data_IF_345924512604
#
_entry.id   IF_345924512604
#
_cell.length_a   1.000
_cell.length_b   1.000
_cell.length_c   1.000
_cell.angle_alpha   90.00
_cell.angle_beta   90.00
_cell.angle_gamma   90.00
#
_symmetry.space_group_name_H-M   'P 1'
#
loop_
_entity.id
_entity.type
_entity.pdbx_description
1 polymer ?
#
# COMPACT_ATOMS: atom_id res chain seq x y z
N UNK A 1 -5.43 21.49 -18.55
CA UNK A 1 -5.07 21.87 -17.16
C UNK A 1 -3.96 22.74 -17.26
N UNK A 2 -4.44 23.59 -16.74
CA UNK A 2 -3.28 24.94 -16.10
C UNK A 2 -3.06 24.50 -14.63
N UNK A 3 -2.15 24.40 -14.27
CA UNK A 3 -2.27 24.36 -12.78
C UNK A 3 -2.11 25.53 -12.14
N UNK A 4 -2.39 25.20 -10.74
CA UNK A 4 -3.13 26.12 -9.81
C UNK A 4 -2.20 27.11 -9.70
N UNK A 5 -3.05 28.45 -10.23
CA UNK A 5 -1.93 29.86 -10.11
C UNK A 5 -2.43 30.70 -8.98
N UNK A 6 -1.17 30.85 -7.70
CA UNK A 6 -1.60 31.15 -6.65
C UNK A 6 -1.42 32.78 -6.93
N UNK A 7 -2.28 33.83 -6.56
CA UNK A 7 -1.79 34.96 -6.32
C UNK A 7 -1.03 35.15 -5.10
N UNK A 8 -0.02 36.01 -4.91
CA UNK A 8 0.72 36.61 -4.25
C UNK A 8 0.58 37.97 -4.14
N UNK A 9 0.29 38.30 -2.82
CA UNK A 9 0.42 40.24 -2.74
C UNK A 9 1.14 40.15 -1.44
N UNK A 10 2.68 41.01 -2.28
CA UNK A 10 3.46 41.78 -1.27
C UNK A 10 3.81 42.99 -1.44
N UNK A 11 3.43 43.60 -0.10
CA UNK A 11 3.56 44.97 -0.20
C UNK A 11 2.57 46.53 -0.19
N UNK A 12 2.69 47.26 -0.14
CA UNK A 12 1.72 48.58 -0.17
C UNK A 12 1.43 49.25 -1.57
N UNK A 13 2.70 48.29 -2.71
CA UNK A 13 2.11 48.42 -4.00
C UNK A 13 1.72 47.06 -4.50
N UNK A 14 0.54 46.90 -4.74
CA UNK A 14 -0.22 45.74 -4.76
C UNK A 14 0.18 44.83 -6.17
N UNK A 15 1.07 44.90 -6.56
CA UNK A 15 1.51 44.01 -7.25
C UNK A 15 0.85 42.77 -7.65
N UNK A 16 0.15 42.06 -8.20
CA UNK A 16 -0.23 40.89 -8.27
C UNK A 16 0.66 39.90 -9.29
N UNK A 17 1.82 39.02 -8.75
CA UNK A 17 2.35 38.02 -9.30
C UNK A 17 1.59 36.86 -9.43
N UNK A 18 1.35 36.56 -10.63
CA UNK A 18 0.97 34.85 -10.88
C UNK A 18 2.01 34.24 -10.42
N UNK A 19 1.80 33.32 -9.51
CA UNK A 19 3.00 32.14 -9.08
C UNK A 19 2.79 30.47 -9.72
N UNK A 20 3.27 29.85 -10.34
CA UNK A 20 3.37 28.65 -10.64
C UNK A 20 3.66 27.46 -9.85
N UNK A 21 3.05 27.06 -9.04
CA UNK A 21 3.32 26.09 -8.11
C UNK A 21 3.70 24.72 -8.69
N UNK A 22 4.69 23.89 -8.59
CA UNK A 22 4.84 22.60 -8.94
C UNK A 22 5.17 21.76 -7.72
N UNK A 23 4.57 20.59 -7.52
CA UNK A 23 4.29 20.56 -6.46
C UNK A 23 4.88 18.81 -6.69
N UNK A 24 6.04 18.62 -5.79
CA UNK A 24 6.83 17.66 -6.21
C UNK A 24 6.83 16.95 -4.69
N UNK A 25 5.80 17.11 -3.57
CA UNK A 25 5.79 16.07 -2.64
C UNK A 25 5.61 14.87 -2.82
N UNK A 26 4.33 14.46 -3.36
CA UNK A 26 4.29 12.66 -3.58
C UNK A 26 2.93 12.67 -4.82
N UNK A 27 2.72 11.47 -5.50
CA UNK A 27 1.78 11.86 -6.52
C UNK A 27 0.50 11.25 -5.91
N UNK A 28 0.11 11.34 -4.72
CA UNK A 28 -1.07 11.45 -3.92
C UNK A 28 -1.44 12.68 -3.84
N UNK A 29 -0.73 13.40 -4.80
CA UNK A 29 -1.41 14.97 -4.92
C UNK A 29 -2.18 14.75 -6.17
N UNK A 30 -2.28 14.14 -6.72
CA UNK A 30 -3.11 13.95 -8.21
C UNK A 30 -4.17 14.10 -8.45
N UNK A 31 -4.75 14.83 -9.28
CA UNK A 31 -6.15 15.27 -9.23
C UNK A 31 -6.98 14.84 -10.20
N UNK A 32 -8.19 14.26 -9.89
CA UNK A 32 -8.70 13.60 -11.40
C UNK A 32 -9.12 14.55 -12.40
N UNK A 33 -9.07 13.54 -13.58
CA UNK A 33 -9.01 14.12 -14.75
C UNK A 33 -10.11 14.39 -15.25
N UNK A 34 -10.60 15.57 -16.29
CA UNK A 34 -12.40 15.69 -16.67
C UNK A 34 -13.36 14.26 -17.45
N UNK A 35 -12.07 13.43 -17.67
CA UNK A 35 -12.62 12.37 -18.10
C UNK A 35 -13.02 11.25 -17.16
N UNK A 36 -12.16 11.06 -16.18
CA UNK A 36 -12.70 10.50 -14.60
C UNK A 36 -13.44 11.43 -13.72
N UNK A 37 -13.87 12.70 -13.11
CA UNK A 37 -14.78 13.30 -13.21
C UNK A 37 -15.79 13.36 -13.71
N UNK A 38 -16.19 13.17 -15.16
CA UNK A 38 -17.11 12.51 -15.85
C UNK A 38 -18.08 10.76 -15.57
N UNK A 39 -16.70 10.35 -16.14
CA UNK A 39 -17.22 8.71 -15.37
C UNK A 39 -17.94 8.54 -13.99
N UNK A 40 -16.95 9.11 -12.86
CA UNK A 40 -17.74 9.31 -11.71
C UNK A 40 -18.68 9.77 -11.65
N UNK A 41 -19.38 10.91 -12.47
CA UNK A 41 -20.73 11.32 -12.04
C UNK A 41 -21.70 10.75 -12.96
N UNK A 42 -21.59 10.11 -14.01
CA UNK A 42 -22.37 9.25 -14.35
C UNK A 42 -22.35 7.46 -14.43
N UNK A 43 -21.38 7.23 -13.13
CA UNK A 43 -21.51 5.81 -12.23
C UNK A 43 -22.70 5.24 -12.28
N UNK A 44 -22.95 3.76 -12.76
CA UNK A 44 -24.25 2.93 -12.09
C UNK A 44 -23.71 2.62 -10.85
N UNK A 45 -24.23 2.37 -9.49
CA UNK A 45 -24.42 2.23 -8.78
C UNK A 45 -24.80 1.62 -7.72
N UNK A 46 -24.56 0.85 -6.95
CA UNK A 46 -25.33 -0.20 -5.50
C UNK A 46 -25.30 -0.02 -4.18
N UNK A 47 -25.78 -0.98 -3.93
CA UNK A 47 -25.30 -1.25 -2.34
C UNK A 47 -24.54 -2.45 -2.65
N UNK A 48 -22.89 -1.96 -2.02
CA UNK A 48 -21.73 -2.73 -2.36
C UNK A 48 -21.91 -3.61 -0.84
N UNK A 49 -22.49 -3.91 0.03
CA UNK A 49 -22.58 -4.56 1.32
C UNK A 49 -23.42 -5.74 0.37
N UNK A 50 -24.12 -5.42 -0.24
CA UNK A 50 -25.28 -6.57 -0.69
C UNK A 50 -24.61 -7.24 -2.20
N UNK A 51 -23.65 -6.65 -2.60
CA UNK A 51 -23.26 -7.18 -3.93
C UNK A 51 -23.47 -6.26 -5.03
N UNK A 52 -24.29 -5.46 -5.02
CA UNK A 52 -25.07 -4.88 -6.44
C UNK A 52 -24.54 -3.82 -6.81
N UNK A 53 -23.48 -3.36 -6.37
CA UNK A 53 -22.80 -1.79 -7.31
C UNK A 53 -22.30 -2.98 -8.37
N UNK A 54 -22.57 -2.53 -9.74
CA UNK A 54 -22.11 -2.73 -10.43
C UNK A 54 -20.53 -2.22 -11.25
N UNK A 55 -20.12 -0.79 -10.92
CA UNK A 55 -19.21 -0.01 -11.32
C UNK A 55 -18.27 -0.66 -9.95
N UNK A 56 -17.94 -1.05 -8.70
CA UNK A 56 -17.43 -1.73 -8.31
C UNK A 56 -16.96 -3.49 -8.19
N UNK A 57 -18.09 -3.83 -8.49
CA UNK A 57 -17.59 -5.33 -9.47
C UNK A 57 -17.11 -5.46 -10.42
N UNK A 58 -17.40 -4.53 -11.38
CA UNK A 58 -16.81 -4.72 -12.85
C UNK A 58 -14.98 -4.34 -12.80
N UNK A 59 -14.76 -3.05 -11.82
CA UNK A 59 -13.16 -2.65 -11.07
C UNK A 59 -12.58 -3.92 -10.63
N UNK A 60 -13.28 -4.62 -9.76
CA UNK A 60 -12.52 -6.08 -8.67
C UNK A 60 -12.41 -6.93 -10.34
N UNK A 61 -13.38 -6.92 -10.99
CA UNK A 61 -13.51 -8.21 -11.93
C UNK A 61 -11.96 -7.81 -13.10
N UNK A 62 -11.84 -6.86 -13.34
CA UNK A 62 -11.15 -6.16 -13.69
C UNK A 62 -9.30 -6.24 -13.06
N UNK A 63 -9.03 -6.16 -11.82
CA UNK A 63 -8.28 -6.23 -11.07
C UNK A 63 -7.76 -7.53 -10.91
N UNK A 64 -8.71 -8.31 -10.43
CA UNK A 64 -8.53 -9.89 -10.35
C UNK A 64 -7.74 -10.66 -11.66
N UNK A 65 -8.23 -9.64 -12.76
CA UNK A 65 -8.01 -10.22 -14.05
C UNK A 65 -6.87 -9.83 -14.18
N UNK A 66 -6.67 -8.25 -14.66
CA UNK A 66 -5.33 -8.05 -14.57
C UNK A 66 -3.83 -8.88 -13.87
N UNK A 67 -4.28 -9.00 -12.36
CA UNK A 67 -3.33 -9.69 -11.75
C UNK A 67 -2.97 -11.48 -11.82
N UNK A 68 -4.13 -11.71 -12.65
CA UNK A 68 -4.23 -13.31 -12.65
C UNK A 68 -4.18 -13.97 -11.59
N UNK A 69 -5.27 -13.23 -10.34
CA UNK A 69 -5.97 -13.78 -9.17
C UNK A 69 -7.36 -14.52 -9.84
N UNK A 70 -8.36 -14.92 -8.82
CA UNK A 70 -9.22 -15.96 -8.14
C UNK A 70 -10.09 -14.34 -8.20
N UNK A 71 -10.15 -13.68 -7.43
CA UNK A 71 -10.77 -12.52 -6.66
C UNK A 71 -9.95 -11.40 -6.64
N UNK A 72 -10.57 -9.67 -6.74
CA UNK A 72 -10.18 -8.82 -5.64
C UNK A 72 -10.95 -7.98 -4.95
N UNK A 73 -10.81 -7.03 -3.97
CA UNK A 73 -11.73 -6.60 -3.36
C UNK A 73 -11.57 -4.71 -2.78
N UNK A 74 -11.71 -3.96 -3.50
CA UNK A 74 -12.09 -2.56 -3.69
C UNK A 74 -11.87 -1.80 -2.09
N UNK A 75 -11.06 -1.47 -1.63
CA UNK A 75 -10.85 -0.99 -0.31
C UNK A 75 -10.17 0.82 -0.52
N UNK A 76 -11.13 1.81 0.83
CA UNK A 76 -10.34 3.05 0.76
C UNK A 76 -9.33 3.72 0.76
N UNK A 77 -8.53 2.68 0.99
CA UNK A 77 -6.56 3.34 1.38
C UNK A 77 -5.81 1.86 1.11
N UNK A 78 -4.99 1.95 0.85
CA UNK A 78 -3.35 1.10 0.75
C UNK A 78 -3.20 0.11 2.35
N UNK A 79 -3.29 1.73 2.99
CA UNK A 79 -3.26 1.07 4.60
C UNK A 79 -4.55 0.00 5.29
N UNK A 80 -5.55 0.25 4.12
CA UNK A 80 -6.48 -0.48 4.91
C UNK A 80 -6.49 -1.96 3.78
N UNK A 81 -5.93 -2.29 2.62
CA UNK A 81 -5.70 -3.18 1.70
C UNK A 81 -4.05 -3.94 2.51
N UNK A 82 -3.44 -3.44 3.16
CA UNK A 82 -2.13 -4.31 3.88
C UNK A 82 -2.64 -4.60 5.03
N UNK A 83 -3.50 -4.12 5.69
CA UNK A 83 -4.22 -4.28 7.09
C UNK A 83 -5.13 -5.82 7.61
N UNK A 84 -6.04 -5.60 5.94
CA UNK A 84 -6.57 -6.81 5.97
C UNK A 84 -5.70 -7.82 5.47
N UNK A 85 -5.08 -7.76 4.16
CA UNK A 85 -4.01 -9.02 3.93
C UNK A 85 -3.37 -9.50 4.93
N UNK A 86 -2.96 -8.30 6.00
CA UNK A 86 -2.34 -9.05 7.53
C UNK A 86 -3.59 -9.54 8.37
N UNK A 87 -4.61 -9.16 8.39
CA UNK A 87 -5.43 -10.18 9.28
C UNK A 87 -5.59 -10.90 8.76
N UNK A 88 -5.97 -11.48 7.27
CA UNK A 88 -6.44 -12.65 6.64
C UNK A 88 -5.33 -13.85 6.66
N UNK A 89 -3.94 -13.45 6.85
CA UNK A 89 -2.96 -14.36 6.64
C UNK A 89 -2.24 -14.39 7.93
N UNK A 90 -2.22 -13.58 8.85
CA UNK A 90 -2.37 -13.64 10.23
C UNK A 90 -3.53 -14.00 11.19
N UNK A 91 -4.06 -15.17 10.78
CA UNK A 91 -5.45 -15.14 11.08
C UNK A 91 -5.86 -15.59 12.86
N UNK A 92 -4.63 -15.71 13.79
CA UNK A 92 -4.55 -16.26 14.47
C UNK A 92 -4.18 -14.64 15.56
N UNK A 93 -4.25 -14.26 17.16
CA UNK A 93 -3.41 -13.55 17.98
C UNK A 93 -2.23 -14.10 18.04
N UNK A 94 -1.10 -13.42 18.32
CA UNK A 94 -0.11 -14.06 18.49
C UNK A 94 0.89 -14.96 16.48
N UNK A 95 0.02 -14.49 15.87
CA UNK A 95 0.88 -14.90 14.89
C UNK A 95 1.65 -13.81 14.41
N UNK A 96 2.65 -13.81 13.53
CA UNK A 96 3.89 -12.94 13.07
C UNK A 96 3.94 -13.01 11.92
N UNK A 97 4.05 -11.64 11.46
CA UNK A 97 5.08 -11.41 9.61
C UNK A 97 6.22 -11.00 9.78
N UNK A 98 7.30 -11.32 8.93
CA UNK A 98 8.14 -11.35 8.60
C UNK A 98 8.13 -9.42 7.54
N UNK A 99 8.45 -8.61 7.81
CA UNK A 99 8.75 -7.24 6.91
C UNK A 99 10.44 -6.43 6.78
N UNK A 100 10.51 -5.69 5.77
CA UNK A 100 11.50 -5.25 6.07
C UNK A 100 11.20 -4.07 6.89
N UNK A 101 12.53 -3.30 7.49
CA UNK A 101 12.36 -2.56 8.65
C UNK A 101 12.00 -0.80 7.78
N UNK A 102 12.30 -0.81 6.53
CA UNK A 102 12.36 0.61 5.98
C UNK A 102 10.68 0.33 5.17
N UNK A 103 9.60 -0.56 5.27
CA UNK A 103 8.69 -1.25 5.25
C UNK A 103 7.07 -0.05 5.15
N UNK A 104 6.57 0.30 4.08
CA UNK A 104 5.03 1.16 4.56
C UNK A 104 4.27 0.50 5.65
N UNK A 105 4.35 -0.76 5.78
CA UNK A 105 3.63 -1.10 6.90
C UNK A 105 4.31 -1.02 8.07
N UNK A 106 5.39 -0.82 8.23
CA UNK A 106 5.75 -1.04 9.30
C UNK A 106 5.79 0.88 9.67
N UNK A 107 6.72 1.88 8.96
CA UNK A 107 6.65 3.15 9.39
C UNK A 107 5.39 3.86 9.39
N UNK A 108 4.75 3.42 8.39
CA UNK A 108 3.42 4.72 8.17
C UNK A 108 2.16 4.57 8.24
N UNK A 109 2.07 3.15 8.90
CA UNK A 109 0.59 2.48 9.28
C UNK A 109 -0.12 2.36 10.79
N UNK A 110 0.34 3.46 11.29
CA UNK A 110 0.40 3.46 13.12
C UNK A 110 0.22 2.13 13.92
N UNK A 111 1.30 1.48 13.04
CA UNK A 111 1.03 -0.38 14.04
C UNK A 111 -0.22 -0.80 14.06
N UNK A 112 -0.96 -0.46 12.86
CA UNK A 112 -2.49 -1.44 12.96
C UNK A 112 -2.21 -2.84 12.77
N UNK A 113 -1.09 -3.05 12.15
CA UNK A 113 -0.37 -4.82 12.45
C UNK A 113 -0.85 -4.73 13.77
N UNK A 114 -0.18 -4.26 14.34
CA UNK A 114 0.12 -4.67 16.18
C UNK A 114 -1.69 -4.20 17.04
N UNK A 115 -1.78 -3.15 16.69
CA UNK A 115 -2.92 -2.79 17.70
C UNK A 115 -4.13 -3.18 17.26
N UNK A 116 -4.61 -3.41 15.81
CA UNK A 116 -6.21 -4.38 15.37
C UNK A 116 -5.91 -5.56 14.79
N UNK A 117 -4.82 -6.65 14.48
CA UNK A 117 -4.61 -7.41 13.69
C UNK A 117 -3.88 -8.51 15.22
N UNK A 118 -3.45 -8.21 16.07
CA UNK A 118 -2.88 -8.36 16.91
C UNK A 118 -1.57 -9.85 16.52
N UNK A 119 -1.43 -8.88 15.53
CA UNK A 119 0.14 -9.72 14.85
C UNK A 119 1.59 -8.83 15.00
N UNK A 120 2.73 -10.08 14.92
CA UNK A 120 3.78 -9.16 15.93
C UNK A 120 4.65 -9.29 14.38
N UNK A 121 5.15 -7.84 13.91
CA UNK A 121 5.93 -7.65 13.41
C UNK A 121 7.56 -8.36 13.56
N UNK A 122 8.45 -9.59 12.36
CA UNK A 122 9.56 -9.76 12.49
C UNK A 122 10.79 -8.90 11.88
N UNK A 123 11.13 -7.76 11.65
CA UNK A 123 11.85 -7.10 11.18
C UNK A 123 13.19 -7.48 10.62
N UNK A 124 13.28 -7.45 9.19
CA UNK A 124 14.52 -7.88 8.42
C UNK A 124 15.30 -6.58 8.07
N UNK A 125 16.82 -6.07 7.68
CA UNK A 125 17.08 -5.43 7.34
C UNK A 125 16.94 -5.76 5.67
N UNK A 126 16.58 -3.76 5.24
CA UNK A 126 16.65 -3.52 3.52
C UNK A 126 17.85 -3.63 3.64
N UNK A 127 17.81 -4.00 2.25
CA UNK A 127 19.21 -3.40 1.43
C UNK A 127 18.93 -2.47 0.60
N UNK A 128 19.96 -1.45 0.41
CA UNK A 128 19.47 0.32 -0.06
C UNK A 128 18.61 0.01 -1.50
N UNK A 129 18.39 -1.28 -2.02
CA UNK A 129 17.54 -1.63 -3.88
C UNK A 129 16.01 -2.04 -2.84
N UNK A 130 16.04 -2.66 -1.61
CA UNK A 130 14.39 -2.27 -1.27
C UNK A 130 14.08 -3.92 -1.11
N UNK A 131 15.29 -4.73 -1.25
CA UNK A 131 15.45 -6.27 -1.14
C UNK A 131 15.89 -6.29 0.37
N UNK A 132 16.04 -7.39 0.62
CA UNK A 132 16.44 -8.42 2.32
C UNK A 132 17.18 -9.41 1.89
N UNK A 133 18.26 -9.92 2.95
CA UNK A 133 18.97 -11.10 2.94
C UNK A 133 17.61 -12.70 2.89
N UNK A 134 17.78 -12.93 2.10
CA UNK A 134 17.05 -14.34 2.61
C UNK A 134 17.32 -15.06 3.03
N UNK A 135 18.86 -15.37 3.71
CA UNK A 135 19.02 -16.28 4.94
C UNK A 135 18.38 -15.55 6.32
N UNK A 136 18.75 -14.20 5.97
CA UNK A 136 18.12 -13.46 7.23
C UNK A 136 16.52 -13.95 7.94
N UNK A 137 15.76 -13.75 6.88
CA UNK A 137 14.32 -14.21 6.74
C UNK A 137 14.26 -15.86 7.22
N UNK A 138 15.25 -16.64 6.38
CA UNK A 138 14.73 -17.95 6.58
C UNK A 138 15.34 -18.19 8.35
N UNK A 139 16.34 -17.64 8.73
CA UNK A 139 16.92 -17.58 10.40
C UNK A 139 15.30 -17.07 10.82
N UNK A 140 14.30 -16.01 10.74
CA UNK A 140 13.56 -16.03 11.43
C UNK A 140 12.00 -16.24 11.65
N UNK A 141 11.66 -17.33 10.56
CA UNK A 141 10.89 -18.38 10.33
C UNK A 141 11.05 -19.31 11.44
N UNK A 142 9.40 -18.93 11.94
CA UNK A 142 9.59 -20.24 13.39
C UNK A 142 8.59 -21.28 12.67
N UNK A 143 9.46 -22.11 12.52
CA UNK A 143 9.04 -23.79 12.44
C UNK A 143 8.65 -24.46 13.11
N UNK A 144 9.05 -25.01 14.46
CA UNK A 144 9.23 -25.32 15.89
C UNK A 144 8.67 -24.53 16.64
N UNK A 145 7.60 -23.86 16.58
CA UNK A 145 6.99 -22.85 17.76
C UNK A 145 6.84 -23.66 19.46
N UNK A 146 7.33 -22.96 20.27
CA UNK A 146 7.45 -23.44 21.64
C UNK A 146 5.93 -22.66 22.34
N UNK A 147 5.58 -22.81 23.15
CA UNK A 147 3.81 -22.28 23.76
C UNK A 147 4.67 -21.04 23.87
N UNK A 148 6.04 -20.00 24.12
CA UNK A 148 6.71 -19.15 24.48
C UNK A 148 6.72 -17.94 22.98
N UNK A 149 6.53 -18.70 22.14
CA UNK A 149 6.78 -17.90 20.81
C UNK A 149 5.87 -17.60 19.98
N UNK A 150 6.03 -16.48 19.13
CA UNK A 150 4.52 -16.38 17.96
C UNK A 150 5.15 -17.45 16.80
N UNK A 151 4.01 -17.74 16.14
CA UNK A 151 3.98 -17.88 14.67
C UNK A 151 3.96 -17.86 13.59
N UNK A 152 4.86 -17.47 12.74
CA UNK A 152 4.85 -16.88 11.48
C UNK A 152 4.32 -17.33 10.41
N UNK A 153 3.40 -16.78 9.83
CA UNK A 153 2.55 -17.14 8.61
C UNK A 153 2.66 -15.92 7.16
N UNK A 154 3.50 -14.94 7.30
CA UNK A 154 3.17 -14.40 6.31
C UNK A 154 4.57 -13.69 6.08
N UNK A 155 4.97 -13.38 4.80
CA UNK A 155 6.27 -12.38 4.43
C UNK A 155 5.99 -11.45 3.55
N UNK A 156 6.11 -10.34 4.01
CA UNK A 156 5.79 -8.92 3.32
C UNK A 156 6.54 -8.26 2.61
N UNK A 157 6.63 -8.07 1.01
CA UNK A 157 7.12 -7.56 0.24
C UNK A 157 6.66 -6.13 -0.26
N UNK A 158 7.40 -5.18 -0.24
CA UNK A 158 7.38 -3.90 -1.19
C UNK A 158 7.61 -3.38 -2.58
N UNK A 159 7.10 -3.01 -3.30
CA UNK A 159 7.30 -3.24 -4.70
C UNK A 159 6.28 -1.97 -5.24
N UNK A 160 7.03 -0.88 -6.19
CA UNK A 160 7.97 -0.29 -5.60
C UNK A 160 7.94 0.23 -4.41
N UNK A 161 9.68 0.10 -3.90
CA UNK A 161 9.95 0.37 -2.62
C UNK A 161 10.30 2.06 -2.41
N UNK A 162 9.17 2.91 -1.40
CA UNK A 162 9.38 3.85 -1.53
C UNK A 162 10.54 4.24 -0.53
N UNK A 163 10.84 3.84 0.52
CA UNK A 163 11.84 4.37 1.68
C UNK A 163 12.93 4.02 0.98
N UNK A 164 13.49 3.64 -0.21
CA UNK A 164 14.53 3.01 -0.93
C UNK A 164 14.53 4.16 -2.21
N UNK A 165 13.77 4.97 -2.37
CA UNK A 165 13.72 6.12 -3.57
C UNK A 165 13.27 5.30 -4.74
N UNK A 166 12.01 4.69 -4.52
CA UNK A 166 11.23 3.91 -5.77
C UNK A 166 11.58 3.22 -6.24
N UNK A 167 12.60 2.32 -5.61
CA UNK A 167 12.98 1.14 -6.18
C UNK A 167 12.59 0.07 -6.95
N UNK A 168 12.47 -0.45 -7.93
CA UNK A 168 11.93 -1.58 -8.54
C UNK A 168 12.32 -3.05 -8.28
N UNK A 169 11.53 -4.48 -7.75
CA UNK A 169 12.65 -5.63 -7.16
C UNK A 169 12.37 -6.33 -8.62
N UNK A 170 13.74 -6.32 -9.04
CA UNK A 170 14.37 -7.70 -10.04
C UNK A 170 13.34 -8.94 -10.14
N UNK A 171 12.50 -9.21 -11.07
CA UNK A 171 11.82 -10.44 -10.71
C UNK A 171 12.95 -11.45 -11.03
N UNK A 172 13.85 -12.13 -10.02
CA UNK A 172 14.22 -13.06 -10.47
C UNK A 172 13.91 -14.57 -9.36
N UNK A 173 13.82 -15.68 -10.63
CA UNK A 173 13.20 -17.18 -9.66
C UNK A 173 13.66 -17.39 -8.16
N UNK A 174 14.52 -17.27 -8.00
CA UNK A 174 15.29 -17.38 -6.60
C UNK A 174 14.78 -16.40 -5.12
N UNK A 175 13.72 -15.77 -5.59
CA UNK A 175 13.16 -14.52 -4.46
C UNK A 175 12.18 -14.57 -3.89
N UNK A 176 10.97 -15.02 -4.88
CA UNK A 176 9.80 -15.80 -3.92
C UNK A 176 9.45 -17.18 -3.54
N UNK A 177 9.82 -17.33 -2.46
CA UNK A 177 9.21 -18.66 -2.13
C UNK A 177 7.54 -18.92 -2.42
N UNK A 178 7.14 -19.67 -3.41
CA UNK A 178 5.85 -19.88 -3.61
C UNK A 178 5.14 -20.95 -2.00
#
# INVERSE_FOLDING_TARGET
NMPPVVQVVTGSNAEVYSVHVVDIRSDTVSKPTPAMRQAMAIAEVGDDVMGEDPTVRELERRAAAMLGKESAIFVPSGTMANLIAIMVHCNQRGSEFIAGHESHIFLYEQGGSASLAGAQCSLVTNNSDGTFDLDEVRKRIRVNTDFHETFTSLILVENTHNMCGGQVRTITKTQMPC
#
